data_IF_444333838561
#
_entry.id   IF_444333838561
#
_cell.length_a   1.000
_cell.length_b   1.000
_cell.length_c   1.000
_cell.angle_alpha   90.00
_cell.angle_beta   90.00
_cell.angle_gamma   90.00
#
_symmetry.space_group_name_H-M   'P 1'
#
loop_
_entity.id
_entity.type
_entity.pdbx_description
1 polymer ?
#
# COMPACT_ATOMS: atom_id res chain seq x y z
N UNK A 1 11.23 12.75 7.76
CA UNK A 1 9.96 13.46 7.44
C UNK A 1 9.12 12.09 7.40
N UNK A 2 7.76 11.59 8.05
CA UNK A 2 6.62 10.73 8.07
C UNK A 2 7.06 9.63 6.84
N UNK A 3 6.93 10.44 5.87
CA UNK A 3 6.75 9.81 4.27
C UNK A 3 8.29 9.14 3.79
N UNK A 4 9.16 9.63 4.35
CA UNK A 4 10.49 8.40 3.88
C UNK A 4 10.36 7.95 4.52
N UNK A 5 9.91 7.41 6.12
CA UNK A 5 10.22 6.39 6.74
C UNK A 5 9.40 5.17 6.25
N UNK A 6 8.14 6.11 5.90
CA UNK A 6 6.15 4.95 5.34
C UNK A 6 6.96 4.07 3.97
N UNK A 7 7.54 5.15 3.11
CA UNK A 7 8.53 4.26 1.99
C UNK A 7 9.59 3.34 2.26
N UNK A 8 10.21 3.76 3.55
CA UNK A 8 11.11 2.60 3.95
C UNK A 8 10.88 1.28 4.72
N UNK A 9 9.80 1.59 4.88
CA UNK A 9 9.17 0.48 5.72
C UNK A 9 8.20 -0.40 4.90
N UNK A 10 7.24 0.15 3.87
CA UNK A 10 7.13 -0.45 2.92
C UNK A 10 8.28 -1.12 1.56
N UNK A 11 9.04 -0.66 2.07
CA UNK A 11 10.40 -1.29 1.32
C UNK A 11 10.80 -2.34 2.19
N UNK A 12 10.96 -2.56 3.19
CA UNK A 12 11.07 -3.53 3.90
C UNK A 12 10.68 -4.76 4.61
N UNK A 13 9.45 -4.14 4.34
CA UNK A 13 7.73 -4.82 4.32
C UNK A 13 6.59 -5.47 3.19
N UNK A 14 7.58 -5.90 1.94
CA UNK A 14 6.50 -6.22 0.60
C UNK A 14 5.22 -6.71 1.17
N UNK A 15 4.51 -6.00 0.88
CA UNK A 15 3.05 -6.66 0.75
C UNK A 15 2.17 -6.28 2.04
N UNK A 16 3.08 -5.57 2.84
CA UNK A 16 2.33 -5.10 4.25
C UNK A 16 1.05 -4.34 4.40
N UNK A 17 0.19 -4.63 5.23
CA UNK A 17 -1.47 -4.42 4.85
C UNK A 17 -1.54 -2.97 5.57
N UNK A 18 -2.35 -2.49 5.02
CA UNK A 18 -3.13 -1.11 5.33
C UNK A 18 -3.12 -1.06 6.66
N UNK A 19 -3.75 -1.78 7.44
CA UNK A 19 -3.66 -2.21 8.92
C UNK A 19 -2.94 -1.78 9.76
N UNK A 20 -1.59 -3.09 8.74
CA UNK A 20 -0.51 -3.05 9.56
C UNK A 20 0.73 -1.65 9.57
N UNK A 21 0.17 -1.04 8.40
CA UNK A 21 0.73 0.46 8.40
C UNK A 21 0.17 1.83 9.23
N UNK A 22 -0.99 1.51 9.62
CA UNK A 22 -1.67 2.04 9.82
C UNK A 22 -1.26 2.11 11.64
N UNK A 23 -1.33 1.04 12.35
CA UNK A 23 -0.88 0.71 13.18
C UNK A 23 0.30 1.25 13.59
N UNK A 24 1.26 0.86 12.51
CA UNK A 24 3.27 1.04 13.20
C UNK A 24 3.28 2.58 13.35
N UNK A 25 2.57 3.57 12.24
CA UNK A 25 2.53 4.94 12.45
C UNK A 25 1.68 5.66 13.12
N UNK A 26 0.46 4.93 13.72
CA UNK A 26 -0.74 5.06 14.53
C UNK A 26 -1.45 6.35 13.73
N UNK A 27 -1.67 5.81 12.34
CA UNK A 27 -2.83 6.43 10.97
C UNK A 27 -3.62 5.74 11.29
N UNK A 28 -4.55 7.03 11.20
CA UNK A 28 -6.01 6.20 10.38
C UNK A 28 -6.17 5.05 9.19
N UNK A 29 -6.66 4.25 8.79
CA UNK A 29 -6.63 3.33 7.89
C UNK A 29 -6.47 4.69 6.40
N UNK A 30 -7.38 5.52 6.29
CA UNK A 30 -7.93 6.67 5.47
C UNK A 30 -6.51 7.46 5.33
N UNK A 31 -5.97 7.74 6.49
CA UNK A 31 -4.35 8.76 6.83
C UNK A 31 -3.79 7.65 5.81
N UNK A 32 -3.25 6.52 5.85
CA UNK A 32 -2.02 6.00 5.08
C UNK A 32 -2.47 5.55 3.66
N UNK A 33 -4.07 5.63 2.79
CA UNK A 33 -3.82 5.92 1.44
C UNK A 33 -3.85 6.88 1.33
N UNK A 34 -4.15 8.35 1.79
CA UNK A 34 -3.86 9.27 1.44
C UNK A 34 -2.34 9.64 1.36
N UNK A 35 -1.79 9.39 2.31
CA UNK A 35 -0.18 9.25 2.23
C UNK A 35 0.39 8.61 0.72
N UNK A 36 -0.20 7.67 0.92
CA UNK A 36 0.41 6.31 -0.14
C UNK A 36 -0.19 7.25 -2.00
N UNK A 37 -1.42 7.96 -2.03
CA UNK A 37 -1.66 8.20 -2.85
C UNK A 37 -1.13 8.68 -3.92
N UNK A 38 -0.14 9.23 -3.93
CA UNK A 38 1.33 10.28 -4.62
C UNK A 38 2.01 9.27 -4.90
N UNK A 39 2.28 8.48 -4.42
CA UNK A 39 3.38 7.22 -5.10
C UNK A 39 2.79 6.39 -5.74
N UNK A 40 1.43 5.89 -5.12
CA UNK A 40 0.57 5.02 -6.21
C UNK A 40 0.37 5.79 -7.53
N UNK A 41 0.10 6.75 -7.79
CA UNK A 41 -0.08 8.22 -8.85
C UNK A 41 1.15 7.79 -9.10
N UNK A 42 2.50 8.64 -8.56
CA UNK A 42 3.92 8.16 -9.36
C UNK A 42 4.38 6.71 -10.12
N UNK A 43 3.63 5.57 -9.68
CA UNK A 43 3.57 4.28 -9.85
C UNK A 43 4.78 4.00 -9.06
N UNK A 44 5.11 4.30 -8.04
CA UNK A 44 6.33 4.15 -7.17
C UNK A 44 6.03 2.43 -6.00
N UNK A 45 4.48 2.90 -5.77
CA UNK A 45 3.39 1.87 -4.97
C UNK A 45 2.75 0.89 -5.87
N UNK A 46 2.39 -0.04 -5.53
CA UNK A 46 1.22 -0.76 -5.96
C UNK A 46 0.23 -0.71 -4.77
N UNK A 47 -0.72 -1.00 -5.69
CA UNK A 47 -2.16 -0.81 -4.04
C UNK A 47 -2.66 -2.46 -4.51
N UNK A 48 -2.31 -3.60 -3.86
CA UNK A 48 -3.49 -4.86 -3.64
C UNK A 48 -4.15 -5.07 -3.21
N UNK A 49 -5.76 -5.52 -3.55
CA UNK A 49 -7.00 -5.62 -2.75
C UNK A 49 -7.33 -6.95 -3.19
N UNK A 50 -7.38 -7.84 -1.60
CA UNK A 50 -7.73 -9.35 -1.65
C UNK A 50 -9.16 -8.93 -1.78
N UNK A 51 -9.89 -9.48 -2.29
CA UNK A 51 -11.47 -9.54 -2.77
C UNK A 51 -11.74 -10.72 -1.86
N UNK A 52 -13.19 -11.13 -1.74
CA UNK A 52 -13.56 -12.22 -1.44
C UNK A 52 -14.66 -13.04 -1.94
N UNK A 53 -15.02 -13.78 -2.45
CA UNK A 53 -15.93 -14.40 -3.67
C UNK A 53 -17.37 -13.25 -3.95
N UNK A 54 -17.88 -12.87 -3.06
CA UNK A 54 -18.51 -11.73 -3.29
C UNK A 54 -18.38 -10.48 -3.75
N UNK A 55 -16.80 -10.56 -4.08
CA UNK A 55 -15.91 -9.00 -4.77
C UNK A 55 -15.98 -8.30 -3.70
N UNK A 56 -16.31 -8.44 -2.04
CA UNK A 56 -16.18 -7.07 -1.22
C UNK A 56 -14.52 -7.32 -0.90
N UNK A 57 -13.75 -5.98 -0.88
CA UNK A 57 -12.46 -5.52 -0.36
C UNK A 57 -12.46 -5.97 0.96
N UNK A 58 -11.65 -7.74 1.40
CA UNK A 58 -11.43 -7.72 2.99
C UNK A 58 -9.51 -7.72 3.20
N UNK A 59 -8.73 -6.84 2.26
CA UNK A 59 -7.65 -6.79 2.63
C UNK A 59 -7.46 -5.80 1.57
N UNK A 60 -6.42 -4.72 2.52
CA UNK A 60 -5.78 -3.91 1.17
C UNK A 60 -4.11 -3.70 1.61
N UNK A 61 -3.49 -4.22 0.49
CA UNK A 61 -1.66 -4.25 0.71
C UNK A 61 -1.04 -3.20 0.06
N UNK A 62 -0.01 -2.87 0.51
CA UNK A 62 1.16 -1.71 -0.18
C UNK A 62 2.48 -3.13 -0.79
N UNK A 63 2.93 -2.62 -1.69
CA UNK A 63 4.43 -2.81 -2.58
C UNK A 63 4.97 -1.95 -2.87
N UNK A 64 6.22 -1.59 -2.92
CA UNK A 64 7.25 -0.67 -3.70
C UNK A 64 7.31 -1.77 -5.17
N UNK A 65 6.90 -0.48 -6.08
CA UNK A 65 7.52 -1.21 -7.93
C UNK A 65 8.69 -1.28 -7.41
N UNK A 66 9.34 -2.24 -8.46
CA UNK A 66 10.72 -2.15 -9.13
C UNK A 66 10.42 -1.05 -10.08
N UNK A 67 11.95 -0.85 -10.46
CA UNK A 67 12.36 0.36 -10.54
C UNK A 67 12.17 -0.25 -12.36
N UNK A 68 11.74 -1.11 -12.81
CA UNK A 68 11.50 -1.72 -14.28
C UNK A 68 9.51 -2.53 -14.14
N UNK A 69 9.47 -2.21 -12.40
CA UNK A 69 7.84 -3.17 -12.52
C UNK A 69 6.32 -2.09 -12.85
N UNK A 70 5.84 -2.39 -13.83
CA UNK A 70 4.48 -1.57 -14.05
C UNK A 70 3.37 -1.80 -12.78
N UNK A 71 2.74 -0.50 -12.16
CA UNK A 71 1.88 -0.40 -11.33
C UNK A 71 0.76 -0.83 -11.90
N UNK A 72 0.41 -2.27 -11.96
CA UNK A 72 -0.98 -2.78 -11.53
C UNK A 72 -1.91 -3.23 -10.14
N UNK A 73 -3.59 -2.60 -10.10
CA UNK A 73 -4.11 -3.12 -9.49
C UNK A 73 -4.75 -4.26 -9.57
N UNK A 74 -4.26 -5.31 -8.84
CA UNK A 74 -4.74 -6.89 -8.76
C UNK A 74 -5.27 -6.94 -7.72
N UNK A 75 -6.81 -7.24 -8.45
CA UNK A 75 -8.02 -8.11 -7.70
C UNK A 75 -7.48 -9.32 -7.70
N UNK A 76 -7.63 -10.05 -6.74
CA UNK A 76 -7.84 -11.81 -6.44
C UNK A 76 -8.95 -12.21 -5.62
#
# INVERSE_FOLDING_TARGET
MILTELKSFIEMHPGASRQEIAKKFSLSEDGVDAMLSVWIRKGTVSRMLDTNKSDQVTRVRYAMNRNDGLSVTVTM
#
